data_IF_508727522278
#
_entry.id   IF_508727522278
#
_cell.length_a   1.000
_cell.length_b   1.000
_cell.length_c   1.000
_cell.angle_alpha   90.00
_cell.angle_beta   90.00
_cell.angle_gamma   90.00
#
_symmetry.space_group_name_H-M   'P 1'
#
loop_
_entity.id
_entity.type
_entity.pdbx_description
1 polymer ?
#
# COMPACT_ATOMS: atom_id res chain seq x y z
N UNK A 1 -7.19 0.34 7.27
CA UNK A 1 -7.34 1.47 8.89
C UNK A 1 -8.90 2.15 7.84
N UNK A 2 -9.61 1.93 8.93
CA UNK A 2 -11.07 2.54 8.96
C UNK A 2 -11.51 4.05 9.87
N UNK A 3 -12.19 4.99 9.68
CA UNK A 3 -11.99 5.69 10.86
C UNK A 3 -13.53 5.37 11.72
N UNK A 4 -13.63 6.12 12.86
CA UNK A 4 -14.30 5.49 13.78
C UNK A 4 -15.92 6.40 12.93
N UNK A 5 -16.09 7.45 12.93
CA UNK A 5 -17.13 8.13 12.21
C UNK A 5 -17.94 7.38 11.63
N UNK A 6 -17.22 6.65 10.61
CA UNK A 6 -17.11 6.25 8.95
C UNK A 6 -17.75 4.53 9.46
N UNK A 7 -17.25 4.00 10.51
CA UNK A 7 -18.15 3.10 11.08
C UNK A 7 -19.25 3.19 11.51
N UNK A 8 -19.41 3.90 12.78
CA UNK A 8 -20.29 4.10 13.34
C UNK A 8 -21.20 4.69 12.58
N UNK A 9 -21.54 5.30 11.73
CA UNK A 9 -22.67 5.82 10.99
C UNK A 9 -23.46 4.41 10.29
N UNK A 10 -22.14 3.68 9.80
CA UNK A 10 -22.97 2.51 9.26
C UNK A 10 -23.69 1.18 10.24
N UNK A 11 -22.80 1.14 11.49
CA UNK A 11 -23.50 0.60 12.41
C UNK A 11 -24.73 0.48 12.78
N UNK A 12 -25.43 2.25 13.28
CA UNK A 12 -26.44 2.44 13.68
C UNK A 12 -27.55 2.54 12.34
N UNK A 13 -26.97 2.35 10.86
CA UNK A 13 -28.53 2.26 10.22
C UNK A 13 -28.68 0.59 10.25
N UNK A 14 -30.03 0.32 9.39
CA UNK A 14 -30.63 -0.93 9.18
C UNK A 14 -29.99 -1.63 8.15
N UNK A 15 -29.78 -2.99 8.46
CA UNK A 15 -28.79 -3.63 7.77
C UNK A 15 -29.68 -3.99 6.31
N UNK A 16 -28.86 -3.64 5.31
CA UNK A 16 -29.28 -4.03 3.87
C UNK A 16 -28.36 -5.45 3.26
N UNK A 17 -28.58 -6.17 2.54
CA UNK A 17 -28.06 -7.04 2.48
C UNK A 17 -28.17 -6.79 0.57
N UNK A 18 -26.93 -6.09 0.25
CA UNK A 18 -27.02 -5.82 -0.87
C UNK A 18 -25.71 -6.01 -1.57
N UNK A 19 -25.42 -6.32 -3.30
CA UNK A 19 -24.30 -6.30 -3.57
C UNK A 19 -23.78 -8.12 -4.11
N UNK A 20 -24.81 -9.22 -4.00
CA UNK A 20 -24.21 -10.02 -4.20
C UNK A 20 -22.93 -10.57 -5.33
N UNK A 21 -23.38 -9.98 -6.47
CA UNK A 21 -22.28 -9.89 -7.66
C UNK A 21 -21.40 -9.31 -7.07
N UNK A 22 -20.72 -8.42 -6.75
CA UNK A 22 -19.71 -7.75 -5.67
C UNK A 22 -18.47 -8.39 -4.87
N UNK A 23 -20.08 -9.08 -4.45
CA UNK A 23 -19.11 -9.88 -3.15
C UNK A 23 -18.58 -11.34 -3.71
N UNK A 24 -19.03 -11.86 -4.38
CA UNK A 24 -18.54 -13.02 -5.51
C UNK A 24 -17.28 -12.76 -6.47
N UNK A 25 -17.42 -11.59 -6.99
CA UNK A 25 -15.79 -10.91 -7.73
C UNK A 25 -15.12 -10.40 -6.55
N UNK A 26 -14.99 -9.87 -5.41
CA UNK A 26 -14.29 -10.02 -4.01
C UNK A 26 -13.70 -11.20 -3.53
N UNK A 27 -14.10 -12.16 -3.85
CA UNK A 27 -14.11 -13.59 -3.31
C UNK A 27 -13.49 -14.01 -4.32
N UNK A 28 -13.66 -14.05 -5.70
CA UNK A 28 -13.35 -15.13 -6.96
C UNK A 28 -11.81 -14.47 -6.55
N UNK A 29 -11.47 -12.82 -7.19
CA UNK A 29 -10.11 -12.08 -7.30
C UNK A 29 -9.76 -12.32 -6.35
N UNK A 30 -10.17 -12.38 -4.82
CA UNK A 30 -9.47 -12.72 -3.73
C UNK A 30 -8.85 -13.88 -3.46
N UNK A 31 -9.56 -14.75 -3.33
CA UNK A 31 -8.77 -16.56 -3.63
C UNK A 31 -8.04 -16.22 -4.64
N UNK A 32 -7.98 -16.35 -5.95
CA UNK A 32 -7.32 -16.43 -7.27
C UNK A 32 -6.01 -15.84 -7.03
N UNK A 33 -5.54 -14.26 -6.24
CA UNK A 33 -4.73 -12.99 -6.06
C UNK A 33 -4.05 -14.19 -4.69
N UNK A 34 -4.42 -13.83 -3.78
CA UNK A 34 -3.75 -14.59 -2.34
C UNK A 34 -3.66 -16.39 -2.76
N UNK A 35 -3.96 -17.46 -3.14
CA UNK A 35 -3.89 -18.56 -3.14
C UNK A 35 -3.59 -19.18 -4.31
N UNK A 36 -3.88 -18.52 -4.99
CA UNK A 36 -2.58 -19.10 -6.66
C UNK A 36 -1.81 -18.03 -7.29
N UNK A 37 -1.89 -16.84 -7.10
CA UNK A 37 -0.75 -15.73 -7.30
C UNK A 37 0.26 -15.77 -6.55
N UNK A 38 0.05 -15.16 -5.54
CA UNK A 38 0.96 -14.93 -4.36
C UNK A 38 2.01 -15.74 -3.48
N UNK A 39 0.94 -17.31 -3.47
CA UNK A 39 1.62 -18.36 -2.90
C UNK A 39 2.48 -19.04 -4.00
N UNK A 40 2.16 -19.20 -4.94
CA UNK A 40 3.57 -19.91 -6.55
C UNK A 40 4.70 -18.64 -6.46
N UNK A 41 4.36 -17.34 -6.80
CA UNK A 41 5.76 -16.36 -6.81
C UNK A 41 6.16 -16.48 -5.57
N UNK A 42 5.43 -16.36 -4.27
CA UNK A 42 6.27 -16.59 -2.96
C UNK A 42 7.47 -17.60 -2.72
N UNK A 43 6.67 -18.92 -3.42
CA UNK A 43 7.99 -19.91 -3.13
C UNK A 43 8.90 -19.91 -4.34
N UNK A 44 8.62 -18.98 -5.41
CA UNK A 44 9.49 -18.50 -6.37
C UNK A 44 10.42 -17.92 -5.88
N UNK A 45 10.08 -16.86 -5.52
CA UNK A 45 11.22 -15.53 -5.33
C UNK A 45 11.77 -16.23 -3.96
N UNK A 46 11.37 -17.03 -2.82
CA UNK A 46 12.21 -17.40 -1.44
C UNK A 46 13.22 -18.15 -2.28
N UNK A 47 12.73 -19.01 -3.05
CA UNK A 47 13.74 -20.03 -3.26
C UNK A 47 15.17 -19.72 -4.06
N UNK A 48 15.14 -18.46 -4.42
CA UNK A 48 16.02 -18.00 -5.39
C UNK A 48 16.79 -16.81 -4.55
N UNK A 49 15.80 -15.49 -3.88
CA UNK A 49 16.08 -14.54 -2.78
C UNK A 49 17.19 -14.93 -1.49
N UNK A 50 16.58 -16.36 -0.81
CA UNK A 50 17.62 -17.02 0.44
C UNK A 50 19.03 -16.91 -0.12
N UNK A 51 18.76 -17.56 -1.50
CA UNK A 51 20.46 -18.19 -1.96
C UNK A 51 21.18 -17.06 -3.08
N UNK A 52 20.78 -16.00 -3.15
CA UNK A 52 21.21 -15.16 -4.34
C UNK A 52 22.63 -15.57 -4.96
N UNK A 53 23.83 -15.88 -4.03
CA UNK A 53 24.79 -15.66 -4.70
C UNK A 53 24.82 -17.31 -5.68
N UNK A 54 23.71 -18.10 -5.47
CA UNK A 54 23.75 -19.35 -6.31
C UNK A 54 23.02 -19.38 -7.87
N UNK A 55 22.87 -18.18 -7.92
CA UNK A 55 21.58 -17.41 -9.03
C UNK A 55 22.46 -16.51 -10.01
N UNK A 56 22.20 -16.94 -11.00
CA UNK A 56 22.75 -16.06 -12.42
C UNK A 56 21.56 -14.05 -11.86
N UNK A 57 22.05 -13.29 -12.89
CA UNK A 57 21.54 -12.01 -13.00
C UNK A 57 19.91 -11.87 -13.28
N UNK A 58 19.37 -12.75 -14.46
CA UNK A 58 18.32 -12.75 -14.81
C UNK A 58 17.27 -13.65 -14.15
N UNK A 59 17.97 -14.60 -13.16
CA UNK A 59 17.23 -14.91 -12.44
C UNK A 59 16.83 -14.39 -11.13
N UNK A 60 17.95 -13.43 -10.45
CA UNK A 60 17.37 -12.48 -9.49
C UNK A 60 16.18 -11.64 -10.09
N UNK A 61 16.53 -11.14 -11.38
CA UNK A 61 16.06 -9.99 -11.62
C UNK A 61 14.19 -10.34 -11.39
N UNK A 62 14.38 -11.59 -11.85
CA UNK A 62 12.80 -12.42 -12.23
C UNK A 62 12.38 -12.74 -10.34
N UNK A 63 12.87 -12.75 -9.62
CA UNK A 63 12.79 -13.12 -8.29
C UNK A 63 12.63 -11.93 -7.84
N UNK A 64 13.07 -10.68 -7.88
CA UNK A 64 12.51 -9.17 -7.70
C UNK A 64 11.21 -8.59 -8.31
N UNK A 65 10.75 -9.15 -9.20
CA UNK A 65 9.38 -8.95 -10.24
C UNK A 65 8.48 -9.81 -9.18
N UNK A 66 8.99 -11.06 -9.44
CA UNK A 66 8.15 -12.01 -8.44
C UNK A 66 7.64 -11.68 -7.35
N UNK A 67 8.59 -11.44 -6.26
CA UNK A 67 8.25 -10.91 -4.88
C UNK A 67 7.54 -9.88 -5.11
N UNK A 68 7.88 -8.78 -5.49
CA UNK A 68 6.90 -7.74 -6.02
C UNK A 68 5.56 -7.66 -6.08
N UNK A 69 5.48 -8.72 -7.41
CA UNK A 69 3.58 -8.89 -7.50
C UNK A 69 3.10 -9.76 -6.73
N UNK A 70 4.23 -11.16 -6.40
CA UNK A 70 3.82 -11.42 -4.52
C UNK A 70 2.87 -10.89 -3.31
N UNK A 71 3.77 -9.62 -3.07
CA UNK A 71 3.54 -8.60 -2.10
C UNK A 71 1.96 -8.21 -2.71
N UNK A 72 2.33 -7.27 -3.74
CA UNK A 72 0.98 -6.97 -3.88
C UNK A 72 -0.52 -7.93 -3.77
N UNK A 73 -0.32 -9.07 -4.82
CA UNK A 73 -1.37 -9.97 -5.04
C UNK A 73 -2.13 -10.68 -3.77
N UNK A 74 -0.42 -11.10 -2.31
CA UNK A 74 -1.21 -11.79 -1.23
C UNK A 74 -1.96 -10.46 -0.26
N UNK A 75 -1.54 -9.13 -0.15
CA UNK A 75 -2.20 -7.77 0.43
C UNK A 75 -4.06 -7.47 -0.62
N UNK A 76 -3.63 -7.60 -1.49
CA UNK A 76 -4.51 -7.29 -2.29
C UNK A 76 -5.56 -7.62 -2.18
N UNK A 77 -5.04 -9.40 -2.61
CA UNK A 77 -6.45 -10.07 -2.28
C UNK A 77 -6.85 -10.57 -1.10
N UNK A 78 -5.74 -10.47 0.03
CA UNK A 78 -6.26 -10.38 1.33
C UNK A 78 -7.65 -9.53 1.43
N UNK A 79 -7.15 -7.96 1.66
CA UNK A 79 -8.30 -7.06 1.22
C UNK A 79 -9.58 -7.00 0.69
N UNK A 80 -9.73 -7.85 -0.79
CA UNK A 80 -10.41 -7.85 -1.30
C UNK A 80 -11.36 -9.08 -0.72
N UNK A 81 -11.10 -10.34 0.35
CA UNK A 81 -11.45 -11.18 0.82
C UNK A 81 -12.70 -10.97 2.24
N UNK A 82 -11.24 -9.45 3.01
CA UNK A 82 -11.84 -8.88 4.45
C UNK A 82 -13.42 -8.09 3.54
N UNK A 83 -13.09 -7.44 2.10
CA UNK A 83 -14.29 -6.56 1.45
C UNK A 83 -15.27 -7.40 1.69
N UNK A 84 -15.32 -8.38 0.99
CA UNK A 84 -16.10 -8.82 0.17
C UNK A 84 -17.39 -10.03 1.72
N UNK A 85 -16.48 -10.23 2.86
CA UNK A 85 -16.84 -10.58 4.08
C UNK A 85 -17.58 -8.84 5.06
N UNK A 86 -17.05 -8.23 4.85
CA UNK A 86 -17.87 -6.98 5.53
C UNK A 86 -19.19 -6.17 5.04
N UNK A 87 -19.17 -6.48 3.22
CA UNK A 87 -20.51 -6.53 2.63
C UNK A 87 -21.37 -7.37 3.19
N UNK A 88 -21.22 -8.90 3.15
CA UNK A 88 -21.83 -10.14 4.00
C UNK A 88 -22.38 -10.21 5.48
N UNK A 89 -21.62 -8.66 6.12
CA UNK A 89 -22.40 -8.65 7.18
C UNK A 89 -23.00 -6.98 6.66
N UNK A 90 -22.89 -5.92 5.65
CA UNK A 90 -24.09 -4.96 5.90
C UNK A 90 -22.78 -3.87 6.27
N UNK A 91 -21.48 -3.85 5.53
CA UNK A 91 -20.63 -2.75 6.05
C UNK A 91 -19.73 -2.81 4.53
N UNK A 92 -19.60 -1.70 4.34
CA UNK A 92 -18.44 -1.15 2.96
C UNK A 92 -17.01 -0.63 3.80
N UNK A 93 -16.26 -1.66 3.83
CA UNK A 93 -14.79 -0.87 3.42
C UNK A 93 -13.92 0.24 2.71
N UNK A 94 -13.18 1.22 3.50
CA UNK A 94 -12.60 2.45 2.19
C UNK A 94 -11.72 1.10 1.40
N UNK A 95 -11.31 1.53 0.36
CA UNK A 95 -10.30 0.61 -0.85
C UNK A 95 -9.28 0.60 -0.02
N UNK A 96 -8.45 -0.39 -0.46
CA UNK A 96 -6.93 0.04 -0.21
C UNK A 96 -5.84 -0.05 -1.16
N UNK A 97 -6.29 -0.79 -2.60
CA UNK A 97 -5.63 -0.58 -3.72
C UNK A 97 -6.34 0.14 -4.76
N UNK A 98 -5.82 0.68 -6.16
CA UNK A 98 -5.95 0.94 -6.69
C UNK A 98 -4.84 1.29 -7.97
N UNK A 99 -4.87 -0.26 -8.81
CA UNK A 99 -4.03 -0.44 -10.01
C UNK A 99 -2.75 -0.04 -9.57
N UNK A 100 -1.82 0.31 -8.16
CA UNK A 100 -0.50 0.54 -8.34
C UNK A 100 0.20 0.77 -9.03
N UNK A 101 0.52 -0.64 -9.72
CA UNK A 101 1.84 -0.44 -10.84
C UNK A 101 1.45 0.54 -12.06
N UNK A 102 -0.11 0.69 -12.15
CA UNK A 102 0.24 1.63 -13.35
C UNK A 102 0.12 3.26 -12.59
N UNK A 103 0.61 3.46 -11.59
CA UNK A 103 1.33 4.81 -11.16
C UNK A 103 1.98 5.53 -12.19
N UNK A 104 1.84 6.56 -12.57
CA UNK A 104 2.88 7.37 -13.54
C UNK A 104 4.39 7.91 -12.44
N UNK A 105 3.76 7.64 -11.21
CA UNK A 105 5.36 7.73 -10.47
C UNK A 105 5.02 7.67 -9.03
N UNK A 106 6.18 7.94 -8.35
CA UNK A 106 5.83 7.34 -6.57
C UNK A 106 4.56 8.17 -5.48
N UNK A 107 4.14 9.15 -6.01
CA UNK A 107 3.52 10.04 -5.29
C UNK A 107 1.64 9.33 -5.87
N UNK A 108 1.70 9.25 -7.11
CA UNK A 108 1.06 8.50 -7.64
C UNK A 108 0.60 6.72 -7.28
N UNK A 109 1.86 6.08 -7.04
CA UNK A 109 1.98 4.96 -5.96
C UNK A 109 1.61 4.79 -5.01
N UNK A 110 1.71 5.68 -3.95
CA UNK A 110 1.06 5.94 -2.61
C UNK A 110 -0.60 6.45 -2.28
N UNK A 111 -0.84 7.21 -4.09
CA UNK A 111 -2.49 7.45 -3.58
C UNK A 111 -2.99 6.07 -4.21
N UNK A 112 -2.20 4.94 -4.51
CA UNK A 112 -3.35 3.95 -4.99
C UNK A 112 -2.89 2.58 -4.28
N UNK A 113 -1.73 2.86 -3.35
CA UNK A 113 -0.82 1.58 -3.10
C UNK A 113 -1.11 1.63 -1.15
N UNK A 114 -2.22 0.34 -1.03
CA UNK A 114 -2.00 0.83 0.59
C UNK A 114 -2.80 2.32 1.39
N UNK A 115 -3.82 2.03 0.65
CA UNK A 115 -4.47 3.35 0.40
C UNK A 115 -5.14 4.25 1.88
N UNK A 116 -5.58 3.05 2.65
CA UNK A 116 -5.94 3.47 4.04
C UNK A 116 -5.62 3.79 4.96
N UNK A 117 -3.85 3.35 4.75
CA UNK A 117 -2.62 3.27 6.10
C UNK A 117 -2.27 4.82 5.30
N UNK A 118 -1.90 4.94 3.98
CA UNK A 118 -1.69 5.92 3.34
C UNK A 118 -2.57 7.41 4.20
N UNK A 119 -3.64 6.85 3.93
CA UNK A 119 -4.55 8.23 4.42
C UNK A 119 -4.45 8.59 6.36
N UNK A 120 -4.03 7.22 6.47
CA UNK A 120 -4.13 7.67 8.45
C UNK A 120 -2.42 8.25 8.24
N UNK A 121 -1.37 7.93 7.85
CA UNK A 121 -0.10 8.43 8.16
C UNK A 121 -0.37 9.86 7.33
N UNK A 122 -0.92 10.61 6.51
CA UNK A 122 -1.41 11.42 5.85
C UNK A 122 -2.02 12.64 7.32
N UNK A 123 -3.03 12.04 7.37
CA UNK A 123 -3.95 12.70 8.70
C UNK A 123 -4.00 12.74 9.94
N UNK A 124 -3.32 12.19 10.75
CA UNK A 124 -2.71 11.74 11.70
C UNK A 124 -1.29 11.70 12.15
N UNK A 125 -0.47 11.96 11.18
CA UNK A 125 0.97 12.32 11.47
C UNK A 125 1.48 13.09 10.56
N UNK A 126 1.19 13.21 9.71
CA UNK A 126 1.76 14.65 8.58
C UNK A 126 1.29 15.76 8.56
N UNK A 127 0.07 16.13 8.42
CA UNK A 127 -0.80 17.30 8.63
C UNK A 127 -0.80 17.56 10.04
N UNK A 128 -1.00 17.11 11.40
CA UNK A 128 -0.11 17.56 12.29
C UNK A 128 1.36 18.01 12.80
N UNK A 129 1.75 17.39 12.05
CA UNK A 129 3.22 18.07 11.78
C UNK A 129 3.93 19.20 11.17
N UNK A 130 2.44 20.10 10.42
CA UNK A 130 2.35 21.00 9.55
C UNK A 130 1.77 21.04 8.32
N UNK A 131 2.41 19.89 7.45
CA UNK A 131 2.14 19.16 6.37
C UNK A 131 3.22 20.17 5.64
N UNK A 132 2.53 20.90 4.72
CA UNK A 132 3.26 21.94 3.41
C UNK A 132 3.42 23.48 4.00
N UNK A 133 2.83 23.84 5.35
CA UNK A 133 2.63 25.15 6.03
C UNK A 133 3.65 26.02 5.84
N UNK A 134 4.88 25.13 6.43
CA UNK A 134 6.23 26.05 7.07
C UNK A 134 6.97 26.11 6.15
N UNK A 135 6.86 25.93 4.90
CA UNK A 135 7.85 26.23 3.90
C UNK A 135 8.79 24.63 3.39
N UNK A 136 9.46 24.62 2.62
CA UNK A 136 9.77 23.70 2.13
C UNK A 136 11.25 22.70 2.61
N UNK A 137 12.08 23.80 3.85
CA UNK A 137 12.80 22.49 4.73
C UNK A 137 11.92 21.98 5.55
N UNK A 138 10.71 22.17 6.34
CA UNK A 138 9.89 21.93 6.74
C UNK A 138 8.55 20.37 6.42
N UNK A 139 8.58 20.88 5.06
CA UNK A 139 7.68 20.13 4.02
C UNK A 139 8.39 18.64 4.09
N UNK A 140 10.09 18.58 3.70
CA UNK A 140 10.38 17.75 3.49
C UNK A 140 11.25 17.29 4.85
N UNK A 141 11.20 17.70 5.80
CA UNK A 141 11.39 16.83 7.31
C UNK A 141 10.38 16.30 7.54
N UNK A 142 8.96 16.37 7.51
CA UNK A 142 7.60 16.18 7.57
C UNK A 142 7.64 15.12 6.78
N UNK A 143 7.78 14.76 5.52
CA UNK A 143 7.70 14.17 4.37
C UNK A 143 8.50 12.65 5.18
N UNK A 144 9.69 13.07 5.63
CA UNK A 144 10.44 12.08 6.10
C UNK A 144 10.35 11.40 7.24
N UNK A 145 9.81 11.82 8.43
CA UNK A 145 9.77 11.87 9.76
C UNK A 145 8.09 10.60 9.02
N UNK A 146 7.09 11.27 8.70
CA UNK A 146 5.73 10.07 7.61
C UNK A 146 6.39 8.81 7.53
N UNK A 147 7.26 8.93 6.34
CA UNK A 147 7.92 7.59 5.83
C UNK A 147 8.82 6.49 6.78
N UNK A 148 9.85 7.47 7.45
CA UNK A 148 10.19 6.45 8.65
C UNK A 148 9.37 5.99 9.54
N UNK A 149 8.70 6.40 10.18
CA UNK A 149 7.65 6.39 10.76
C UNK A 149 6.30 5.23 10.44
N UNK A 150 5.91 5.31 8.98
CA UNK A 150 5.70 4.17 7.91
C UNK A 150 6.33 3.14 7.79
N UNK A 151 7.78 3.01 7.52
CA UNK A 151 8.82 2.29 7.61
C UNK A 151 8.51 1.12 9.21
N UNK A 152 8.74 1.54 10.35
CA UNK A 152 8.77 1.12 11.55
C UNK A 152 7.45 0.56 11.97
N UNK A 153 6.30 1.24 11.21
CA UNK A 153 4.85 0.55 11.49
C UNK A 153 4.93 -0.84 10.72
N UNK A 154 5.73 -1.00 9.54
CA UNK A 154 5.63 -2.87 9.13
C UNK A 154 6.90 -3.42 10.18
N UNK A 155 7.64 -2.92 10.63
CA UNK A 155 8.49 -3.49 11.34
C UNK A 155 9.82 -3.07 12.19
N UNK A 156 10.64 -3.41 13.08
CA UNK A 156 10.95 -2.94 13.50
C UNK A 156 13.07 -3.26 13.39
N UNK A 157 13.13 -3.67 12.47
CA UNK A 157 14.46 -4.08 11.65
C UNK A 157 15.28 -2.29 10.89
N UNK A 158 16.52 -2.65 10.69
CA UNK A 158 16.77 -1.44 9.89
C UNK A 158 16.49 -1.40 8.33
N UNK A 159 15.81 -2.58 7.79
CA UNK A 159 15.64 -2.69 6.55
C UNK A 159 14.46 -2.34 6.45
N UNK A 160 13.40 -2.17 7.32
CA UNK A 160 12.30 -0.85 7.15
C UNK A 160 12.69 0.62 7.45
N UNK A 161 13.59 0.81 8.36
CA UNK A 161 14.01 2.14 8.27
C UNK A 161 14.34 2.65 7.29
N UNK A 162 15.67 1.59 6.23
CA UNK A 162 16.00 1.77 5.23
C UNK A 162 15.01 2.65 4.22
N UNK A 163 13.91 1.37 3.98
CA UNK A 163 12.82 1.10 3.33
C UNK A 163 12.10 2.79 3.34
N UNK A 164 11.69 3.04 4.27
CA UNK A 164 11.09 4.32 4.76
C UNK A 164 11.58 5.48 4.12
N UNK A 165 13.18 5.33 4.54
CA UNK A 165 13.63 6.64 4.20
C UNK A 165 13.97 6.49 3.07
N UNK A 166 14.14 5.72 1.75
CA UNK A 166 14.40 5.49 0.69
C UNK A 166 13.21 6.37 0.37
N UNK A 167 11.79 5.64 0.71
CA UNK A 167 10.68 6.12 -0.30
C UNK A 167 10.15 7.68 -0.13
N UNK A 168 10.73 8.05 1.57
CA UNK A 168 10.40 9.34 1.58
C UNK A 168 11.45 10.60 0.75
N UNK A 169 12.78 10.23 0.18
CA UNK A 169 13.52 10.57 -0.88
C UNK A 169 12.82 10.98 -1.68
N UNK A 170 11.89 9.45 -2.03
CA UNK A 170 11.63 9.21 -3.53
C UNK A 170 10.61 10.71 -3.36
N UNK A 171 9.72 10.56 -2.83
CA UNK A 171 8.42 11.83 -2.84
C UNK A 171 9.22 13.41 -2.53
N UNK A 172 10.55 13.06 -1.42
CA UNK A 172 10.87 14.93 -1.39
C UNK A 172 11.30 15.03 -3.08
N UNK A 173 12.14 14.17 -4.26
CA UNK A 173 12.50 14.24 -5.07
C UNK A 173 11.12 14.51 -5.80
N UNK A 174 10.21 13.70 -5.95
CA UNK A 174 8.91 14.29 -6.97
C UNK A 174 8.16 15.69 -6.80
N UNK A 175 8.93 16.20 -5.61
CA UNK A 175 8.18 17.40 -4.77
C UNK A 175 8.49 18.68 -5.22
N UNK A 176 9.86 18.43 -5.20
CA UNK A 176 11.12 19.19 -5.55
C UNK A 176 10.94 19.38 -7.45
N UNK A 177 10.75 18.27 -8.04
CA UNK A 177 10.74 18.34 -9.37
C UNK A 177 9.12 19.03 -9.83
N UNK A 178 8.56 18.98 -9.15
CA UNK A 178 6.95 19.55 -9.28
C UNK A 178 7.15 20.87 -9.18
N UNK A 179 7.93 21.67 -8.36
CA UNK A 179 8.24 23.11 -7.91
C UNK A 179 9.34 23.75 -9.07
N UNK A 180 9.85 22.88 -9.89
CA UNK A 180 11.22 22.97 -10.91
C UNK A 180 10.47 23.71 -12.32
N UNK A 181 9.40 23.26 -12.18
CA UNK A 181 8.32 23.84 -13.43
C UNK A 181 8.68 22.85 -14.91
N UNK A 182 9.74 21.57 -14.66
CA UNK A 182 9.84 20.73 -15.46
C UNK A 182 8.30 19.83 -15.68
N UNK A 183 7.66 20.30 -16.41
CA UNK A 183 6.53 18.83 -16.32
C UNK A 183 7.56 17.88 -17.65
N UNK A 184 7.24 16.83 -17.14
CA UNK A 184 7.35 15.82 -17.56
C UNK A 184 6.11 14.83 -17.97
#
# INVERSE_FOLDING_TARGET
IMRSSFFFEQAYQKREFKHANLIIILLVFGIVKKVLIANYLGIYAKSILDFPQSYNFIQLLSAIYAYAIQIYCDFSGYVDLVCAFALMLGFTLPPNFNMPYLAKNLKDFWARWHISLSAFIRDYIYIPLGGNRKGMPRTIVNILIAFILSGMWHGNTLAFIVWGLLHGIGIVFIHLLALSKFSL
#
